data_IF_854504679286
#
_entry.id   IF_854504679286
#
_cell.length_a   1.000
_cell.length_b   1.000
_cell.length_c   1.000
_cell.angle_alpha   90.00
_cell.angle_beta   90.00
_cell.angle_gamma   90.00
#
_symmetry.space_group_name_H-M   'P 1'
#
loop_
_entity.id
_entity.type
_entity.pdbx_description
1 polymer ?
#
# COMPACT_ATOMS: atom_id res chain seq x y z
N UNK A 1 -17.10 3.25 -26.62
CA UNK A 1 -15.45 2.97 -26.93
C UNK A 1 -15.13 4.23 -27.45
N UNK A 2 -14.13 5.02 -26.87
CA UNK A 2 -13.52 6.27 -27.44
C UNK A 2 -12.58 5.68 -28.44
N UNK A 3 -12.32 5.66 -29.63
CA UNK A 3 -11.04 6.20 -30.39
C UNK A 3 -9.99 7.91 -30.52
N UNK A 4 -8.84 7.35 -29.67
CA UNK A 4 -7.91 8.57 -29.91
C UNK A 4 -6.77 7.53 -31.32
N UNK A 5 -6.48 9.20 -32.36
CA UNK A 5 -5.37 8.95 -33.44
C UNK A 5 -4.41 9.67 -33.07
N UNK A 6 -2.93 8.98 -33.04
CA UNK A 6 -1.90 9.45 -32.34
C UNK A 6 -0.95 9.08 -33.69
N UNK A 7 -0.11 10.43 -34.47
CA UNK A 7 0.93 11.00 -34.97
C UNK A 7 2.34 10.00 -34.31
N UNK A 8 2.76 9.33 -34.93
CA UNK A 8 4.12 9.05 -34.53
C UNK A 8 5.28 9.15 -35.59
N UNK A 9 6.50 9.13 -34.77
CA UNK A 9 7.69 9.07 -36.00
C UNK A 9 8.11 7.83 -36.71
N UNK A 10 8.44 7.92 -37.90
CA UNK A 10 8.77 6.20 -38.67
C UNK A 10 9.47 5.63 -37.64
N UNK A 11 10.66 5.55 -36.87
CA UNK A 11 11.51 4.76 -36.12
C UNK A 11 10.49 4.17 -34.94
N UNK A 12 9.82 4.98 -34.26
CA UNK A 12 8.49 4.76 -33.44
C UNK A 12 7.54 3.21 -33.83
N UNK A 13 6.80 3.58 -35.27
CA UNK A 13 6.34 3.04 -35.85
C UNK A 13 6.75 1.59 -35.97
N UNK A 14 8.11 1.44 -36.67
CA UNK A 14 9.21 0.43 -36.34
C UNK A 14 9.35 0.15 -35.93
N UNK A 15 9.53 0.01 -34.49
CA UNK A 15 9.83 -0.12 -32.99
C UNK A 15 8.44 -0.71 -32.97
N UNK A 16 7.18 -0.33 -32.95
CA UNK A 16 6.10 -0.64 -32.12
C UNK A 16 5.69 -2.09 -33.08
N UNK A 17 6.32 -2.24 -34.45
CA UNK A 17 5.77 -3.06 -35.75
C UNK A 17 6.30 -3.93 -35.07
N UNK A 18 8.04 -4.02 -34.57
CA UNK A 18 8.62 -5.40 -34.62
C UNK A 18 8.40 -5.72 -32.90
N UNK A 19 8.01 -5.25 -32.14
CA UNK A 19 7.54 -5.46 -30.73
C UNK A 19 6.02 -6.21 -30.81
N UNK A 20 5.39 -5.90 -31.32
CA UNK A 20 4.01 -6.40 -32.12
C UNK A 20 4.36 -7.67 -32.52
N UNK A 21 5.00 -7.85 -33.52
CA UNK A 21 5.78 -9.27 -34.20
C UNK A 21 6.33 -10.28 -33.35
N UNK A 22 7.14 -9.63 -32.14
CA UNK A 22 7.54 -10.46 -31.87
C UNK A 22 7.01 -11.18 -30.45
N UNK A 23 5.74 -10.42 -30.07
CA UNK A 23 4.55 -10.85 -28.69
C UNK A 23 3.07 -11.40 -29.72
N UNK A 24 3.35 -11.34 -30.97
CA UNK A 24 2.19 -12.35 -31.63
C UNK A 24 0.82 -11.42 -31.72
N UNK A 25 0.57 -10.04 -31.28
CA UNK A 25 -0.36 -9.51 -30.94
C UNK A 25 -0.54 -8.07 -31.98
N UNK A 26 -1.65 -7.37 -31.98
CA UNK A 26 -1.67 -6.35 -32.66
C UNK A 26 -0.62 -5.26 -32.30
N UNK A 27 -0.15 -4.57 -33.12
CA UNK A 27 0.54 -2.90 -32.82
C UNK A 27 -0.76 -2.42 -32.17
N UNK A 28 -1.64 -2.21 -32.17
CA UNK A 28 -2.56 -1.47 -31.35
C UNK A 28 -2.60 -1.88 -29.37
N UNK A 29 -2.33 -2.67 -29.71
CA UNK A 29 -2.01 -3.28 -28.09
C UNK A 29 -0.80 -2.96 -27.05
N UNK A 30 0.13 -3.17 -28.29
CA UNK A 30 1.34 -2.19 -27.79
C UNK A 30 1.71 -1.18 -27.72
N UNK A 31 0.76 -0.28 -28.51
CA UNK A 31 0.41 0.86 -28.45
C UNK A 31 0.05 1.37 -27.43
N UNK A 32 -1.10 0.94 -27.11
CA UNK A 32 -1.88 1.20 -25.73
C UNK A 32 -1.69 1.00 -24.39
N UNK A 33 -1.00 -0.66 -24.30
CA UNK A 33 0.09 -0.84 -23.34
C UNK A 33 1.65 0.55 -22.48
N UNK A 34 1.79 0.93 -24.06
CA UNK A 34 2.58 1.82 -23.25
C UNK A 34 2.39 3.37 -23.32
N UNK A 35 1.17 3.55 -24.06
CA UNK A 35 0.12 4.59 -23.77
C UNK A 35 -0.04 4.73 -22.12
N UNK A 36 -1.01 3.53 -22.02
CA UNK A 36 -1.35 3.56 -20.63
C UNK A 36 -0.37 3.26 -19.51
N UNK A 37 0.87 3.00 -19.89
CA UNK A 37 1.70 2.76 -18.12
C UNK A 37 2.37 4.05 -18.77
N UNK A 38 2.67 4.74 -19.19
CA UNK A 38 3.66 6.28 -19.39
C UNK A 38 2.32 7.01 -18.78
N UNK A 39 1.01 7.22 -18.98
CA UNK A 39 0.28 7.74 -18.42
C UNK A 39 -0.26 7.39 -16.86
N UNK A 40 -0.29 6.39 -16.75
CA UNK A 40 -0.14 6.22 -15.23
C UNK A 40 0.71 6.49 -14.49
N UNK A 41 2.12 6.33 -14.93
CA UNK A 41 3.02 7.12 -14.16
C UNK A 41 3.17 8.90 -14.20
N UNK A 42 2.43 9.27 -14.91
CA UNK A 42 2.44 10.68 -15.04
C UNK A 42 1.42 11.06 -14.20
N UNK A 43 0.40 10.53 -14.25
CA UNK A 43 -0.92 11.28 -13.58
C UNK A 43 -1.30 10.69 -12.28
N UNK A 44 -0.50 9.43 -11.92
CA UNK A 44 -0.46 9.14 -10.42
C UNK A 44 0.15 9.73 -9.07
N UNK A 45 1.42 10.27 -9.45
CA UNK A 45 1.57 11.31 -8.11
C UNK A 45 0.67 12.40 -8.03
N UNK A 46 -0.09 13.19 -8.95
CA UNK A 46 -0.76 13.86 -9.08
C UNK A 46 -2.31 13.40 -8.48
N UNK A 47 -2.91 12.35 -8.72
CA UNK A 47 -3.90 11.70 -8.13
C UNK A 47 -3.76 11.12 -6.16
N UNK A 48 -2.08 10.79 -6.15
CA UNK A 48 -1.49 11.07 -4.74
C UNK A 48 -1.82 12.26 -3.93
N UNK A 49 -1.20 13.32 -4.34
CA UNK A 49 -1.66 14.47 -3.96
C UNK A 49 -3.10 14.81 -3.47
N UNK A 50 -3.68 14.86 -4.43
CA UNK A 50 -5.18 15.00 -4.87
C UNK A 50 -5.51 13.62 -3.68
N UNK A 51 -5.58 12.61 -3.02
CA UNK A 51 -5.61 12.00 -2.33
C UNK A 51 -5.07 12.18 -0.74
N UNK A 52 -3.93 12.63 -0.64
CA UNK A 52 -3.64 13.24 1.09
C UNK A 52 -4.74 14.40 1.20
N UNK A 53 -5.09 15.09 0.27
CA UNK A 53 -6.28 16.49 0.40
C UNK A 53 -7.83 15.69 0.45
N UNK A 54 -8.04 14.63 0.27
CA UNK A 54 -8.89 14.00 0.43
C UNK A 54 -10.16 14.54 -0.19
N UNK A 55 -9.20 14.56 -1.39
CA UNK A 55 -10.22 15.51 -3.01
C UNK A 55 -10.84 14.01 -3.81
N UNK A 56 -10.04 13.23 -3.73
CA UNK A 56 -10.36 11.83 -4.59
C UNK A 56 -10.29 10.55 -3.75
N UNK A 57 -10.81 9.75 -3.92
CA UNK A 57 -10.51 8.34 -2.45
C UNK A 57 -9.67 7.38 -3.43
N UNK A 58 -9.39 6.09 -2.89
CA UNK A 58 -8.59 5.45 -3.56
C UNK A 58 -9.26 4.83 -4.34
N UNK A 59 -10.35 4.37 -3.86
CA UNK A 59 -11.03 3.46 -5.26
C UNK A 59 -10.92 4.52 -6.57
N UNK A 60 -11.31 5.28 -6.40
CA UNK A 60 -11.30 6.66 -8.21
C UNK A 60 -9.68 6.75 -8.14
N UNK A 61 -8.76 6.52 -7.73
CA UNK A 61 -7.23 6.10 -8.27
C UNK A 61 -6.99 4.60 -8.91
N UNK A 62 -7.58 3.87 -7.85
CA UNK A 62 -7.61 2.37 -8.65
C UNK A 62 -8.50 2.30 -10.04
N UNK A 63 -9.18 3.13 -10.16
CA UNK A 63 -10.22 2.97 -11.53
C UNK A 63 -9.50 3.72 -12.77
N UNK A 64 -8.83 4.99 -12.34
CA UNK A 64 -8.06 5.96 -13.31
C UNK A 64 -6.78 5.48 -13.52
N UNK A 65 -5.96 4.81 -12.90
CA UNK A 65 -4.78 4.00 -12.72
C UNK A 65 -5.04 2.61 -13.26
N UNK A 66 -4.49 2.26 -14.04
CA UNK A 66 -4.65 0.66 -14.73
C UNK A 66 -3.60 -0.09 -13.89
N UNK A 67 -3.54 0.14 -12.24
CA UNK A 67 -2.98 -0.21 -11.35
C UNK A 67 -3.76 -1.67 -10.93
N UNK A 68 -3.41 -2.55 -9.91
CA UNK A 68 -4.30 -3.25 -8.87
C UNK A 68 -4.04 -2.71 -7.74
N UNK A 69 -5.25 -2.97 -6.82
CA UNK A 69 -5.50 -2.18 -5.27
C UNK A 69 -4.03 -2.81 -4.52
N UNK A 70 -3.24 -3.40 -4.76
CA UNK A 70 -1.84 -3.73 -4.48
C UNK A 70 -0.94 -2.95 -4.45
N UNK A 71 -0.81 -2.69 -5.91
CA UNK A 71 0.15 -1.96 -6.57
C UNK A 71 -0.06 -0.14 -6.02
N UNK A 72 -1.16 -0.21 -6.03
CA UNK A 72 -1.59 1.10 -5.30
C UNK A 72 -1.18 1.53 -4.03
N UNK A 73 -1.22 0.51 -2.76
CA UNK A 73 -1.09 0.18 -1.63
C UNK A 73 0.10 0.31 -1.20
N UNK A 74 0.79 -0.36 -2.45
CA UNK A 74 2.85 -0.63 -2.08
C UNK A 74 3.26 0.94 -2.05
N UNK A 75 2.68 1.09 -3.47
CA UNK A 75 3.11 3.07 -3.60
C UNK A 75 2.83 4.10 -2.73
N UNK A 76 1.64 3.90 -2.14
CA UNK A 76 1.50 4.57 -0.70
C UNK A 76 2.38 4.29 0.26
N UNK A 77 2.29 3.39 0.64
CA UNK A 77 3.35 3.10 1.90
C UNK A 77 4.82 3.26 1.35
N UNK A 78 5.63 2.63 -0.01
CA UNK A 78 6.79 3.63 -0.33
C UNK A 78 6.71 4.75 -0.37
N UNK A 79 5.73 5.76 -1.23
CA UNK A 79 6.34 7.52 -0.88
C UNK A 79 5.75 7.86 0.63
N UNK A 80 4.95 7.18 1.36
CA UNK A 80 5.13 7.85 2.93
C UNK A 80 3.27 8.57 2.90
N UNK A 81 2.59 8.24 1.81
CA UNK A 81 1.35 8.86 2.12
C UNK A 81 0.69 9.05 3.07
N UNK A 82 0.01 9.61 3.87
CA UNK A 82 -0.77 10.11 5.03
C UNK A 82 -2.05 9.58 4.29
N UNK A 83 -3.12 8.84 4.57
CA UNK A 83 -4.09 8.51 4.64
C UNK A 83 -5.02 10.16 4.85
N UNK A 84 -5.81 10.71 4.00
CA UNK A 84 -6.96 11.48 4.59
C UNK A 84 -7.93 10.99 5.62
N UNK A 85 -7.57 11.03 6.72
CA UNK A 85 -7.81 10.72 8.29
C UNK A 85 -8.28 11.91 8.62
N UNK A 86 -9.38 12.19 9.49
CA UNK A 86 -9.50 13.33 10.33
C UNK A 86 -9.14 13.07 11.38
N UNK A 87 -8.71 14.21 12.17
CA UNK A 87 -8.13 13.66 13.59
C UNK A 87 -8.73 13.08 14.78
N UNK A 88 -10.17 13.57 14.74
CA UNK A 88 -11.13 12.89 15.15
C UNK A 88 -10.98 11.28 15.46
N UNK A 89 -10.98 10.32 14.22
CA UNK A 89 -10.84 9.24 14.33
C UNK A 89 -9.80 9.08 14.61
N UNK A 90 -8.46 9.29 13.86
CA UNK A 90 -7.09 9.30 14.14
C UNK A 90 -6.92 8.76 15.61
N UNK A 91 -7.83 10.14 17.26
CA UNK A 91 -8.05 9.83 18.20
C UNK A 91 -8.70 8.98 18.70
N UNK A 92 -9.58 9.37 17.97
CA UNK A 92 -10.32 7.55 18.37
C UNK A 92 -9.67 6.26 18.16
N UNK A 93 -8.98 5.96 17.45
CA UNK A 93 -8.84 4.63 17.02
C UNK A 93 -7.19 4.70 18.27
N UNK A 94 -6.50 5.56 18.25
CA UNK A 94 -5.56 5.52 19.01
C UNK A 94 -5.96 5.36 20.61
N UNK A 95 -6.95 5.61 21.35
CA UNK A 95 -7.90 5.27 22.36
C UNK A 95 -8.54 4.06 22.77
N UNK A 96 -8.97 3.62 21.09
CA UNK A 96 -9.21 1.61 21.30
C UNK A 96 -7.79 1.32 21.73
N UNK A 97 -6.94 1.33 21.01
CA UNK A 97 -5.53 0.39 20.97
C UNK A 97 -5.28 0.57 22.19
N UNK A 98 -5.18 1.79 22.78
CA UNK A 98 -4.39 1.85 24.53
C UNK A 98 -5.37 0.83 25.49
N UNK A 99 -6.71 1.04 24.81
CA UNK A 99 -7.78 0.08 25.88
C UNK A 99 -7.51 -1.65 25.91
N UNK A 100 -7.26 -1.41 24.33
CA UNK A 100 -7.05 -3.60 23.88
C UNK A 100 -5.92 -3.67 24.56
N UNK A 101 -4.49 -3.03 24.51
CA UNK A 101 -3.54 -2.85 25.21
C UNK A 101 -3.08 -2.71 26.90
N UNK A 102 -4.48 -2.14 27.17
CA UNK A 102 -4.02 -2.12 28.96
C UNK A 102 -5.23 -3.49 29.15
N UNK A 103 -6.11 -4.04 28.39
CA UNK A 103 -6.60 -5.10 28.78
C UNK A 103 -5.97 -6.50 28.99
N UNK A 104 -5.13 -6.75 28.05
CA UNK A 104 -4.17 -7.68 27.57
C UNK A 104 -2.79 -8.04 28.98
N UNK A 105 -2.67 -7.11 29.44
CA UNK A 105 -1.59 -6.63 30.55
C UNK A 105 -2.02 -7.00 31.81
N UNK A 106 -2.81 -6.86 32.59
CA UNK A 106 -3.21 -7.78 34.11
C UNK A 106 -2.74 -9.33 34.58
N UNK A 107 -2.37 -10.37 33.66
CA UNK A 107 -1.98 -11.42 33.71
C UNK A 107 -1.04 -12.12 33.78
N UNK A 108 0.23 -11.84 33.52
CA UNK A 108 1.76 -12.48 33.25
C UNK A 108 2.73 -12.46 34.68
N UNK A 109 1.83 -12.14 35.79
CA UNK A 109 2.80 -11.60 37.69
C UNK A 109 2.27 -12.56 38.46
N UNK A 110 1.36 -13.64 38.28
CA UNK A 110 0.72 -15.08 39.85
C UNK A 110 1.27 -16.12 39.57
N UNK A 111 2.11 -16.83 39.03
CA UNK A 111 2.55 -17.76 39.31
C UNK A 111 3.94 -18.34 39.73
N UNK A 112 4.87 -17.46 40.28
CA UNK A 112 5.92 -18.10 40.26
C UNK A 112 6.51 -17.70 41.97
N UNK A 113 5.98 -17.84 43.08
CA UNK A 113 6.93 -17.86 43.93
C UNK A 113 5.72 -18.68 44.88
N UNK A 114 6.61 -19.77 45.46
CA UNK A 114 6.00 -20.29 46.74
C UNK A 114 6.17 -21.92 46.83
N UNK A 115 7.17 -22.42 46.28
CA UNK A 115 7.52 -23.98 46.62
C UNK A 115 9.11 -23.85 46.21
N UNK A 116 9.64 -24.08 47.68
CA UNK A 116 11.08 -23.81 48.07
C UNK A 116 11.60 -23.17 49.05
N UNK A 117 10.72 -23.90 50.01
CA UNK A 117 11.84 -23.94 51.75
C UNK A 117 12.34 -24.46 51.78
N UNK A 118 13.92 -24.81 51.65
CA UNK A 118 14.65 -25.92 52.05
C UNK A 118 15.17 -25.48 53.31
N UNK A 119 15.10 -26.76 53.60
CA UNK A 119 15.64 -28.00 54.65
C UNK A 119 16.93 -27.16 54.54
N UNK A 120 17.32 -26.99 55.71
CA UNK A 120 19.12 -27.37 55.96
C UNK A 120 19.40 -27.06 57.62
N UNK A 121 19.91 -27.59 58.60
CA UNK A 121 20.11 -27.18 60.07
C UNK A 121 21.73 -26.56 59.90
N UNK A 122 22.09 -25.89 61.18
CA UNK A 122 23.21 -25.68 61.42
C UNK A 122 23.11 -25.81 63.16
N UNK A 123 23.75 -26.92 63.56
CA UNK A 123 24.11 -27.02 65.48
C UNK A 123 25.03 -25.75 65.74
N UNK A 124 24.85 -24.75 66.98
CA UNK A 124 25.71 -24.37 67.02
C UNK A 124 25.78 -25.05 69.28
N UNK A 125 27.16 -25.73 69.39
CA UNK A 125 27.55 -25.40 70.56
C UNK A 125 26.91 -26.43 72.12
#
# INVERSE_FOLDING_TARGET
MTQINIRVDPEIDALLSYLASRRHVPKAIVAREFLLENLTQKIFPLLLEDYEKGKISLKKIIQLTNLTPDDVIDKIAELKIEPPIPPEIDDYTKNVVDRFLAIESPNRNKKQRNDGEKINGSLVH
#
